data_IF_485725351023
#
_entry.id   IF_485725351023
#
_cell.length_a   1.000
_cell.length_b   1.000
_cell.length_c   1.000
_cell.angle_alpha   90.00
_cell.angle_beta   90.00
_cell.angle_gamma   90.00
#
_symmetry.space_group_name_H-M   'P 1'
#
loop_
_entity.id
_entity.type
_entity.pdbx_description
1 polymer ?
#
# COMPACT_ATOMS: atom_id res chain seq x y z
N UNK A 1 -16.96 10.38 -6.19
CA UNK A 1 -15.68 10.42 -6.91
C UNK A 1 -14.89 8.78 -6.27
N UNK A 2 -14.79 7.83 -6.92
CA UNK A 2 -13.78 6.28 -6.25
C UNK A 2 -12.64 6.90 -5.83
N UNK A 3 -12.23 6.56 -4.60
CA UNK A 3 -11.20 6.98 -4.46
C UNK A 3 -10.18 5.58 -4.37
N UNK A 4 -9.25 5.20 -4.99
CA UNK A 4 -8.36 4.13 -5.15
C UNK A 4 -7.44 3.79 -4.06
N UNK A 5 -7.97 2.57 -3.17
CA UNK A 5 -7.34 2.41 -1.85
C UNK A 5 -6.43 0.89 -1.47
N UNK A 6 -5.80 0.66 -0.74
CA UNK A 6 -5.03 -0.66 -0.50
C UNK A 6 -5.67 -0.90 0.90
N UNK A 7 -6.32 -2.40 0.66
CA UNK A 7 -6.28 -2.46 2.57
C UNK A 7 -5.66 -3.67 2.53
N UNK A 8 -5.21 -4.31 3.58
CA UNK A 8 -4.32 -5.33 3.97
C UNK A 8 -4.56 -6.34 5.52
N UNK A 9 -6.01 -7.21 4.88
CA UNK A 9 -6.36 -7.99 5.38
C UNK A 9 -5.62 -9.26 6.69
N UNK A 10 -5.26 -8.46 7.68
CA UNK A 10 -3.72 -8.93 8.47
C UNK A 10 -4.22 -10.50 8.90
N UNK A 11 -5.34 -10.96 8.97
CA UNK A 11 -5.52 -11.99 9.22
C UNK A 11 -5.82 -13.75 8.76
N UNK A 12 -5.34 -12.56 7.06
CA UNK A 12 -5.53 -13.86 6.05
C UNK A 12 -4.12 -13.57 5.12
N UNK A 13 -3.28 -12.88 5.52
CA UNK A 13 -2.01 -12.57 4.97
C UNK A 13 -0.82 -13.13 5.77
N UNK A 14 -0.20 -13.91 5.13
CA UNK A 14 0.73 -15.45 5.41
C UNK A 14 1.86 -15.24 5.20
N UNK A 15 2.86 -13.91 5.10
CA UNK A 15 4.11 -13.43 5.03
C UNK A 15 4.51 -13.86 3.51
N UNK A 16 3.98 -14.44 2.76
CA UNK A 16 4.59 -15.27 1.72
C UNK A 16 6.04 -14.17 0.84
N UNK A 17 5.28 -13.29 1.03
CA UNK A 17 6.11 -11.90 -0.28
C UNK A 17 5.56 -11.95 -1.19
N UNK A 18 4.83 -12.99 -2.04
CA UNK A 18 3.91 -13.18 -3.74
C UNK A 18 3.92 -11.66 -3.62
N UNK A 19 3.41 -10.82 -2.94
CA UNK A 19 2.90 -9.09 -3.61
C UNK A 19 4.39 -8.35 -4.12
N UNK A 20 5.09 -8.47 -3.43
CA UNK A 20 6.64 -7.81 -3.22
C UNK A 20 7.06 -8.18 -4.64
N UNK A 21 7.31 -9.67 -5.18
CA UNK A 21 7.77 -10.31 -5.88
C UNK A 21 6.61 -10.25 -7.32
N UNK A 22 5.81 -10.30 -6.98
CA UNK A 22 5.06 -9.49 -8.30
C UNK A 22 5.16 -8.12 -9.03
N UNK A 23 5.33 -7.14 -7.44
CA UNK A 23 5.21 -5.84 -7.75
C UNK A 23 7.04 -5.44 -8.78
N UNK A 24 7.96 -6.24 -7.83
CA UNK A 24 9.04 -5.87 -8.16
C UNK A 24 9.40 -6.68 -10.15
N UNK A 25 8.51 -7.47 -10.24
CA UNK A 25 8.75 -8.37 -11.41
C UNK A 25 7.94 -7.74 -12.55
N UNK A 26 6.50 -7.07 -12.06
CA UNK A 26 5.77 -6.37 -13.66
C UNK A 26 6.01 -4.89 -13.90
N UNK A 27 7.07 -4.36 -12.99
CA UNK A 27 7.61 -2.43 -13.11
C UNK A 27 8.90 -3.12 -12.97
N UNK A 28 9.89 -4.33 -13.47
CA UNK A 28 11.40 -3.95 -13.68
C UNK A 28 11.82 -2.74 -12.46
N UNK A 29 11.23 -3.15 -10.70
CA UNK A 29 12.06 -2.05 -10.19
C UNK A 29 13.24 -2.49 -9.71
N UNK A 30 14.57 -1.34 -9.89
CA UNK A 30 15.71 -2.01 -9.56
C UNK A 30 15.91 -2.18 -8.47
N UNK A 31 17.30 -2.71 -8.16
CA UNK A 31 17.55 -3.30 -6.81
C UNK A 31 17.90 -2.66 -5.98
N UNK A 32 18.00 -2.62 -4.45
CA UNK A 32 17.57 -1.42 -3.29
C UNK A 32 16.35 -0.47 -3.24
N UNK A 33 15.25 -0.79 -4.17
CA UNK A 33 13.97 -0.72 -4.11
C UNK A 33 12.90 -1.26 -3.97
N UNK A 34 12.15 -1.52 -2.63
CA UNK A 34 11.05 -1.98 -2.51
C UNK A 34 9.49 -1.24 -2.72
N UNK A 35 8.84 -1.06 -3.46
CA UNK A 35 7.47 -0.33 -3.60
C UNK A 35 6.38 -1.03 -2.59
N UNK A 36 7.00 -2.21 -2.80
CA UNK A 36 5.80 -2.68 -1.80
C UNK A 36 6.48 -3.65 -0.78
N UNK A 37 6.46 -3.89 0.93
CA UNK A 37 6.69 -5.16 1.89
C UNK A 37 5.87 -5.61 2.98
N UNK A 38 6.85 -6.87 2.98
CA UNK A 38 5.71 -7.21 3.85
C UNK A 38 6.30 -6.92 5.73
N UNK A 39 5.89 -6.75 6.40
CA UNK A 39 6.42 -5.90 7.61
C UNK A 39 5.48 -7.05 8.61
N UNK A 40 6.45 -7.55 10.19
CA UNK A 40 5.90 -8.47 10.46
C UNK A 40 5.87 -7.65 12.28
N UNK A 41 4.43 -7.59 12.63
CA UNK A 41 4.08 -7.07 13.67
C UNK A 41 4.30 -8.10 15.08
N UNK A 42 4.75 -7.93 16.39
CA UNK A 42 5.02 -8.60 17.43
C UNK A 42 5.88 -10.05 17.21
N UNK A 43 6.67 -9.54 16.57
CA UNK A 43 7.47 -10.92 15.83
C UNK A 43 7.91 -11.61 16.56
N UNK A 44 7.47 -12.88 16.62
CA UNK A 44 7.66 -13.60 17.99
C UNK A 44 6.69 -13.53 19.45
N UNK A 45 6.24 -13.16 18.93
CA UNK A 45 4.94 -12.52 20.33
C UNK A 45 3.32 -12.94 20.07
N UNK A 46 3.06 -13.22 21.06
CA UNK A 46 1.70 -13.32 21.31
C UNK A 46 1.06 -12.09 20.30
N UNK A 47 -0.21 -12.42 19.50
CA UNK A 47 -0.82 -11.73 18.46
C UNK A 47 0.18 -10.94 17.54
N UNK A 48 1.46 -11.81 16.65
CA UNK A 48 2.19 -11.88 15.64
C UNK A 48 1.06 -11.33 14.31
N UNK A 49 1.37 -10.53 13.80
CA UNK A 49 0.58 -10.54 12.07
C UNK A 49 1.52 -9.67 11.34
N UNK A 50 0.93 -10.39 9.88
CA UNK A 50 2.00 -9.36 8.58
C UNK A 50 1.29 -8.41 8.04
N UNK A 51 1.31 -7.79 7.49
CA UNK A 51 0.76 -6.59 6.55
C UNK A 51 1.73 -6.54 5.90
N UNK A 52 0.71 -6.05 4.56
CA UNK A 52 1.65 -5.78 2.97
C UNK A 52 1.46 -4.21 3.06
N UNK A 53 2.57 -3.55 2.88
CA UNK A 53 2.44 -1.78 3.24
C UNK A 53 3.04 -1.57 1.66
N UNK A 54 2.51 -0.19 1.46
CA UNK A 54 2.65 0.06 0.27
C UNK A 54 2.94 2.01 0.72
N UNK A 55 2.71 2.64 -0.45
CA UNK A 55 2.00 4.28 -0.61
C UNK A 55 0.86 4.28 0.03
N UNK A 56 0.68 4.80 0.60
CA UNK A 56 -0.84 5.12 1.06
C UNK A 56 -1.84 5.56 0.07
N UNK A 57 -1.40 6.62 -0.55
CA UNK A 57 -2.29 7.52 -1.71
C UNK A 57 -3.02 8.45 -0.85
N UNK A 58 -2.05 9.18 0.24
CA UNK A 58 -2.95 9.94 1.15
C UNK A 58 -4.03 11.08 0.51
N UNK A 59 -4.75 11.30 1.34
CA UNK A 59 -5.78 11.65 0.86
C UNK A 59 -5.31 13.56 1.47
N UNK A 60 -4.38 13.75 2.26
CA UNK A 60 -3.02 14.95 2.78
C UNK A 60 -1.91 14.35 2.27
N UNK A 61 -1.46 14.72 1.65
CA UNK A 61 -0.06 13.28 0.94
C UNK A 61 1.05 14.57 1.89
N UNK A 62 1.70 14.42 2.56
CA UNK A 62 2.42 15.69 3.52
C UNK A 62 4.07 15.31 2.03
N UNK A 63 4.55 13.96 1.42
CA UNK A 63 5.31 13.97 0.61
C UNK A 63 5.35 14.92 -0.90
N UNK A 64 3.76 15.38 -0.92
CA UNK A 64 3.24 16.70 -1.71
C UNK A 64 3.80 17.82 -1.27
N UNK A 65 3.40 18.09 -0.38
CA UNK A 65 3.52 19.56 0.60
C UNK A 65 4.91 19.78 0.63
N UNK A 66 6.25 19.32 1.00
CA UNK A 66 7.47 19.19 0.97
C UNK A 66 8.33 19.11 -0.33
N UNK A 67 7.56 18.90 -1.44
CA UNK A 67 8.43 18.47 -2.53
C UNK A 67 8.49 20.29 -3.23
N UNK A 68 10.10 20.57 -3.35
CA UNK A 68 10.29 21.90 -3.70
C UNK A 68 10.34 22.14 -5.06
N UNK A 69 9.82 21.31 -5.82
CA UNK A 69 9.94 21.25 -7.72
C UNK A 69 8.87 20.61 -8.21
N UNK A 70 7.66 20.79 -6.95
CA UNK A 70 6.22 20.02 -7.43
C UNK A 70 6.08 19.00 -8.23
N UNK A 71 6.95 17.87 -8.24
CA UNK A 71 6.97 16.24 -8.93
C UNK A 71 5.75 15.72 -8.51
N UNK A 72 5.40 15.70 -7.98
CA UNK A 72 4.01 14.99 -7.27
C UNK A 72 2.59 16.00 -7.79
N UNK A 73 1.65 14.49 -8.12
CA UNK A 73 0.26 15.59 -8.68
C UNK A 73 -0.35 14.12 -8.34
N UNK A 74 -1.69 14.51 -8.76
CA UNK A 74 -2.94 13.11 -7.69
C UNK A 74 -3.70 13.01 -9.24
N UNK A 75 -4.23 11.99 -9.58
CA UNK A 75 -4.99 12.03 -10.44
C UNK A 75 -6.35 11.84 -10.16
N UNK A 76 -7.45 11.63 -11.03
CA UNK A 76 -8.92 11.60 -10.54
C UNK A 76 -9.33 10.84 -9.80
N UNK A 77 -8.92 9.89 -9.66
CA UNK A 77 -9.52 8.59 -8.58
C UNK A 77 -8.20 8.44 -7.51
N UNK A 78 -7.62 9.41 -7.06
CA UNK A 78 -7.00 9.86 -6.03
C UNK A 78 -5.61 9.14 -6.10
N UNK A 79 -5.37 8.71 -6.73
CA UNK A 79 -4.06 8.02 -6.94
C UNK A 79 -2.97 9.17 -6.44
N UNK A 80 -1.71 9.33 -5.89
CA UNK A 80 -0.39 10.62 -5.71
C UNK A 80 0.14 9.89 -6.54
N UNK A 81 0.68 10.14 -7.71
CA UNK A 81 1.83 9.88 -8.71
C UNK A 81 2.83 10.82 -8.55
N UNK A 82 3.94 10.94 -9.57
CA UNK A 82 5.17 11.69 -9.33
C UNK A 82 5.56 11.78 -10.75
N UNK A 83 6.20 12.69 -11.16
CA UNK A 83 6.81 13.29 -12.35
C UNK A 83 8.87 12.61 -12.11
N UNK A 84 9.06 11.91 -12.79
CA UNK A 84 10.67 11.41 -12.31
C UNK A 84 11.65 12.69 -12.95
N UNK A 85 10.96 13.48 -14.31
CA UNK A 85 11.79 14.25 -14.73
C UNK A 85 11.70 15.50 -13.87
N UNK A 86 10.61 16.02 -13.24
CA UNK A 86 11.17 16.96 -12.50
C UNK A 86 11.89 16.59 -11.04
N UNK A 87 11.95 15.51 -10.90
CA UNK A 87 12.42 15.19 -9.74
C UNK A 87 13.73 15.50 -9.61
N UNK A 88 14.39 15.95 -8.71
CA UNK A 88 15.73 16.45 -8.01
C UNK A 88 16.31 15.40 -7.11
N UNK A 89 15.68 14.79 -6.24
CA UNK A 89 16.42 13.75 -5.31
C UNK A 89 16.70 14.76 -3.92
N UNK A 90 16.67 14.92 -3.94
CA UNK A 90 16.20 16.08 -2.56
C UNK A 90 16.07 15.24 -1.35
N UNK A 91 15.52 14.25 -1.11
CA UNK A 91 14.75 13.49 0.01
C UNK A 91 13.90 13.36 0.93
N UNK A 92 13.19 15.00 0.83
CA UNK A 92 12.20 15.67 1.55
C UNK A 92 11.15 14.72 1.95
N UNK A 93 10.43 14.22 0.62
CA UNK A 93 9.05 13.86 0.55
C UNK A 93 9.70 11.76 1.52
N UNK A 94 11.08 11.62 1.41
CA UNK A 94 11.40 10.14 2.46
C UNK A 94 11.18 10.58 3.79
N UNK A 95 11.26 12.11 4.57
CA UNK A 95 11.09 12.12 5.80
C UNK A 95 9.82 12.54 5.92
N UNK A 96 9.54 13.01 5.08
CA UNK A 96 8.04 13.65 5.46
C UNK A 96 7.03 12.51 5.37
N UNK A 97 7.31 11.05 4.87
CA UNK A 97 6.49 9.72 4.84
C UNK A 97 6.34 8.88 6.22
N UNK A 98 5.34 9.03 6.61
CA UNK A 98 5.35 7.96 7.89
C UNK A 98 5.61 6.64 7.56
N UNK A 99 5.19 6.63 6.49
CA UNK A 99 4.91 5.03 6.25
C UNK A 99 6.62 4.40 5.34
N UNK A 100 7.25 5.68 4.94
CA UNK A 100 8.74 5.21 4.19
C UNK A 100 8.46 4.86 2.66
N UNK A 101 7.38 5.03 2.09
CA UNK A 101 6.94 4.85 0.78
C UNK A 101 7.64 5.75 0.01
N UNK A 102 8.70 6.67 -0.30
CA UNK A 102 9.52 6.86 -1.42
C UNK A 102 10.54 6.62 -1.05
N UNK A 103 11.22 6.35 -1.79
CA UNK A 103 12.77 5.70 -1.92
C UNK A 103 13.61 5.72 -3.15
N UNK A 104 14.76 6.04 -2.93
CA UNK A 104 15.69 6.28 -4.11
C UNK A 104 16.57 5.26 -4.20
N UNK A 105 16.77 5.23 -5.58
CA UNK A 105 17.97 3.93 -5.95
C UNK A 105 19.03 4.86 -5.92
N UNK A 106 20.29 4.28 -5.08
CA UNK A 106 21.57 4.10 -5.16
C UNK A 106 21.92 3.88 -6.27
N UNK A 107 22.68 5.06 -7.09
CA UNK A 107 23.49 5.14 -8.81
C UNK A 107 24.48 5.14 -8.23
N UNK A 108 25.59 4.33 -8.95
CA UNK A 108 27.54 4.88 -8.97
C UNK A 108 27.88 4.61 -7.59
N UNK A 109 29.17 4.46 -7.53
CA UNK A 109 30.50 4.04 -6.49
C UNK A 109 30.00 4.58 -5.52
N UNK A 110 29.74 6.14 -5.32
CA UNK A 110 29.95 6.74 -4.25
C UNK A 110 28.14 6.94 -3.85
N UNK A 111 27.07 6.47 -4.29
CA UNK A 111 25.82 6.22 -3.50
C UNK A 111 25.15 7.46 -3.87
N UNK A 112 25.14 8.04 -5.09
CA UNK A 112 24.74 9.20 -5.46
C UNK A 112 22.60 8.64 -5.25
N UNK A 113 22.08 9.59 -4.77
CA UNK A 113 20.21 9.16 -5.08
C UNK A 113 20.13 9.54 -6.17
N UNK A 114 19.45 8.37 -6.95
CA UNK A 114 18.60 8.84 -7.98
C UNK A 114 17.86 9.58 -7.78
N UNK A 115 16.43 9.44 -8.91
CA UNK A 115 15.20 10.27 -9.18
C UNK A 115 14.34 9.45 -8.20
N UNK A 116 13.47 9.97 -6.85
CA UNK A 116 12.17 9.08 -6.36
C UNK A 116 11.51 7.85 -7.00
N UNK A 117 11.45 6.73 -6.40
CA UNK A 117 10.61 6.16 -6.42
C UNK A 117 9.47 5.26 -5.28
N UNK A 118 8.38 5.28 -5.61
CA UNK A 118 7.31 4.84 -4.97
C UNK A 118 5.99 3.75 -5.78
N UNK A 119 5.02 3.15 -5.12
CA UNK A 119 4.06 2.31 -5.80
C UNK A 119 3.42 3.70 -6.79
N UNK A 120 2.66 3.38 -7.71
CA UNK A 120 2.21 4.12 -8.80
C UNK A 120 0.95 3.68 -8.60
N UNK A 121 0.18 2.67 -8.11
CA UNK A 121 -0.87 1.78 -7.62
C UNK A 121 -0.82 1.18 -9.22
N UNK A 122 -0.17 0.55 -9.99
CA UNK A 122 0.03 0.31 -11.32
C UNK A 122 -0.70 1.27 -12.27
N UNK A 123 -0.66 2.53 -12.46
CA UNK A 123 -1.64 3.87 -12.99
C UNK A 123 -0.28 4.29 -13.56
N UNK A 124 0.63 4.08 -13.93
CA UNK A 124 1.80 4.39 -14.71
C UNK A 124 2.36 5.96 -14.45
N UNK A 125 3.00 6.94 -15.28
CA UNK A 125 3.45 8.11 -15.15
C UNK A 125 2.56 8.81 -15.85
N UNK A 126 3.27 10.12 -15.65
CA UNK A 126 2.52 11.48 -16.01
C UNK A 126 2.18 11.34 -17.94
N UNK A 127 3.05 10.24 -18.75
CA UNK A 127 2.39 10.75 -20.07
C UNK A 127 1.58 9.34 -20.02
N UNK A 128 0.57 9.14 -20.99
CA UNK A 128 -0.72 8.16 -20.86
C UNK A 128 -0.33 7.31 -22.41
N UNK A 129 0.96 7.66 -22.89
CA UNK A 129 0.98 6.89 -24.09
C UNK A 129 1.31 5.35 -24.35
N UNK A 130 1.60 4.98 -23.24
CA UNK A 130 2.24 3.43 -23.33
C UNK A 130 3.73 3.29 -23.87
N UNK A 131 4.51 4.32 -23.90
CA UNK A 131 6.18 4.37 -24.47
C UNK A 131 6.69 3.42 -23.42
N UNK A 132 8.51 3.02 -24.19
CA UNK A 132 9.01 1.78 -23.44
C UNK A 132 10.07 2.88 -22.45
N UNK A 133 9.71 4.39 -22.90
CA UNK A 133 10.74 5.31 -22.05
C UNK A 133 9.58 5.17 -20.32
N UNK A 134 8.43 5.38 -20.84
CA UNK A 134 7.22 5.78 -19.83
C UNK A 134 7.15 4.22 -18.68
N UNK A 135 7.23 3.36 -19.48
CA UNK A 135 7.48 2.31 -18.61
C UNK A 135 8.64 1.78 -18.06
N UNK A 136 10.13 2.00 -18.54
CA UNK A 136 11.28 2.03 -18.00
C UNK A 136 11.09 3.00 -16.51
N UNK A 137 10.38 4.23 -16.71
CA UNK A 137 10.22 5.09 -15.37
C UNK A 137 9.00 4.73 -14.35
N UNK A 138 8.40 4.13 -14.43
CA UNK A 138 7.22 4.12 -13.58
C UNK A 138 6.55 2.41 -13.79
N UNK A 139 6.79 1.82 -14.66
CA UNK A 139 6.41 0.55 -15.56
C UNK A 139 4.58 0.41 -16.16
N UNK A 140 4.05 -0.45 -15.66
CA UNK A 140 2.59 -0.80 -16.53
C UNK A 140 1.98 0.14 -16.11
N UNK A 141 1.03 0.54 -16.54
CA UNK A 141 -0.44 1.17 -16.65
C UNK A 141 -1.69 0.35 -16.50
N UNK A 142 -2.14 -0.38 -15.56
CA UNK A 142 -2.74 -1.43 -15.38
C UNK A 142 -4.19 -1.17 -15.08
N UNK A 143 -4.42 -0.08 -14.25
CA UNK A 143 -5.41 0.60 -14.37
C UNK A 143 -6.52 1.00 -15.73
N UNK A 144 -5.39 1.83 -16.57
CA UNK A 144 -5.98 1.75 -17.50
C UNK A 144 -6.57 0.96 -18.38
N UNK A 145 -6.03 -0.71 -18.13
CA UNK A 145 -6.39 -1.31 -18.78
C UNK A 145 -7.61 -2.10 -17.89
N UNK A 146 -7.92 -1.62 -17.50
CA UNK A 146 -9.30 -1.96 -16.22
C UNK A 146 -8.59 -3.24 -15.22
N UNK A 147 -7.40 -3.24 -15.21
CA UNK A 147 -6.75 -4.49 -13.99
C UNK A 147 -6.70 -3.88 -12.86
N UNK A 148 -6.54 -4.84 -11.57
CA UNK A 148 -6.03 -4.35 -10.38
C UNK A 148 -4.68 -4.39 -10.16
N UNK A 149 -4.18 -3.52 -9.50
CA UNK A 149 -3.03 -3.64 -9.14
C UNK A 149 -2.12 -5.24 -8.95
N UNK A 150 -1.18 -5.59 -9.76
CA UNK A 150 -0.99 -6.74 -9.53
C UNK A 150 -0.63 -7.26 -8.12
N UNK A 151 -0.21 -6.67 -7.40
CA UNK A 151 -0.09 -7.39 -5.94
C UNK A 151 -1.61 -7.34 -5.37
N UNK A 152 -1.99 -7.35 -5.26
CA UNK A 152 -3.13 -7.32 -5.08
C UNK A 152 -3.65 -8.44 -5.75
N UNK A 153 -3.58 -8.79 -7.25
CA UNK A 153 -4.52 -9.87 -8.09
C UNK A 153 -4.12 -10.74 -7.40
N UNK A 154 -2.09 -10.93 -7.59
CA UNK A 154 -1.74 -12.27 -7.24
C UNK A 154 -1.32 -12.65 -5.66
N UNK A 155 -2.41 -11.77 -5.07
CA UNK A 155 -2.40 -12.31 -3.74
C UNK A 155 -3.28 -13.83 -3.19
N UNK A 156 -2.54 -14.62 -2.99
CA UNK A 156 -2.50 -16.33 -2.94
C UNK A 156 -4.35 -16.11 -1.88
N UNK A 157 -3.95 -15.63 -0.96
CA UNK A 157 -5.39 -15.73 0.06
C UNK A 157 -6.08 -14.29 0.26
N UNK A 158 -5.81 -13.71 -0.74
CA UNK A 158 -6.88 -12.24 -0.88
C UNK A 158 -6.67 -11.53 0.14
N UNK A 159 -5.47 -11.48 1.00
CA UNK A 159 -5.47 -10.75 1.98
C UNK A 159 -4.90 -9.10 1.85
N UNK A 160 -4.44 -8.50 0.69
CA UNK A 160 -4.33 -7.75 0.26
C UNK A 160 -5.50 -7.44 -1.22
N UNK A 161 -6.01 -6.40 -0.79
CA UNK A 161 -7.32 -5.87 -1.57
C UNK A 161 -6.86 -4.22 -2.10
N UNK A 162 -7.17 -4.00 -3.41
CA UNK A 162 -6.82 -3.03 -4.22
C UNK A 162 -8.10 -2.39 -4.61
N UNK A 163 -8.51 -1.25 -4.66
CA UNK A 163 -9.95 -0.65 -5.66
C UNK A 163 -10.29 0.64 -5.04
N UNK A 164 -11.69 0.29 -5.34
CA UNK A 164 -12.61 1.36 -4.40
C UNK A 164 -12.68 1.44 -3.24
N UNK A 165 -12.06 2.57 -2.73
CA UNK A 165 -12.31 2.78 -0.88
C UNK A 165 -13.21 2.71 -0.25
N UNK A 166 -14.79 2.59 -0.93
CA UNK A 166 -15.66 2.16 -0.32
C UNK A 166 -16.00 0.96 -0.56
N UNK A 167 -16.09 0.41 -1.29
CA UNK A 167 -15.79 -0.81 -2.30
C UNK A 167 -15.40 -2.37 -0.92
N UNK A 168 -13.84 -1.49 -0.71
CA UNK A 168 -13.22 -2.21 -0.13
C UNK A 168 -13.28 -2.19 1.29
N UNK A 169 -13.98 -0.93 1.78
CA UNK A 169 -14.19 -1.00 3.41
C UNK A 169 -15.16 -1.89 3.66
N UNK A 170 -16.28 -2.19 2.98
CA UNK A 170 -17.33 -2.79 2.70
C UNK A 170 -17.00 -4.13 2.83
N UNK A 171 -16.45 -4.73 1.96
CA UNK A 171 -15.59 -6.07 1.80
C UNK A 171 -14.92 -6.22 3.11
N UNK A 172 -14.02 -5.60 3.55
CA UNK A 172 -13.49 -5.95 4.76
C UNK A 172 -14.47 -5.61 6.02
N UNK A 173 -15.43 -5.27 6.28
CA UNK A 173 -16.45 -4.72 7.20
C UNK A 173 -17.32 -6.16 7.33
N UNK A 174 -17.52 -6.83 6.16
CA UNK A 174 -18.09 -8.32 5.84
C UNK A 174 -17.16 -9.27 6.52
N UNK A 175 -15.75 -8.61 6.39
CA UNK A 175 -14.55 -10.02 7.03
C UNK A 175 -14.39 -9.93 7.97
N UNK A 176 -14.56 -9.22 8.83
CA UNK A 176 -14.77 -8.78 10.31
C UNK A 176 -15.67 -9.28 10.60
N UNK A 177 -17.11 -8.22 9.95
CA UNK A 177 -18.18 -9.68 11.02
C UNK A 177 -18.44 -10.83 11.02
N UNK A 178 -18.05 -11.98 9.76
CA UNK A 178 -17.94 -12.90 9.36
C UNK A 178 -17.05 -13.99 10.59
N UNK A 179 -15.97 -13.21 11.36
CA UNK A 179 -15.17 -13.82 12.03
C UNK A 179 -15.38 -13.76 13.55
N UNK A 180 -16.55 -13.00 14.02
CA UNK A 180 -17.06 -13.10 14.75
C UNK A 180 -16.02 -12.65 16.09
N UNK A 181 -15.66 -13.20 17.39
CA UNK A 181 -15.03 -12.64 18.07
C UNK A 181 -13.53 -12.55 18.23
N UNK A 182 -12.85 -12.70 16.63
CA UNK A 182 -11.77 -12.73 16.42
C UNK A 182 -10.78 -11.27 16.88
N UNK A 183 -12.40 -9.86 16.36
CA UNK A 183 -11.83 -9.25 16.04
C UNK A 183 -12.16 -8.23 17.51
N UNK A 184 -12.18 -8.76 18.36
CA UNK A 184 -11.82 -7.94 20.25
C UNK A 184 -10.58 -7.56 20.45
N UNK A 185 -9.82 -8.73 19.96
CA UNK A 185 -8.38 -8.98 19.98
C UNK A 185 -7.53 -7.69 19.18
N UNK A 186 -8.06 -6.85 18.45
CA UNK A 186 -7.53 -5.91 17.50
C UNK A 186 -7.69 -4.36 18.08
N UNK A 187 -8.16 -4.00 19.12
CA UNK A 187 -9.11 -2.78 19.36
C UNK A 187 -9.85 -2.36 18.66
N UNK A 188 -10.19 -2.84 17.49
CA UNK A 188 -11.25 -2.40 16.40
C UNK A 188 -12.63 -3.45 16.89
N UNK A 189 -12.96 -4.60 17.90
CA UNK A 189 -13.92 -5.00 18.54
C UNK A 189 -15.13 -4.06 18.18
N UNK A 190 -14.62 -3.17 18.91
CA UNK A 190 -15.91 -2.51 19.71
C UNK A 190 -16.73 -1.81 18.86
N UNK A 191 -15.57 -1.25 17.62
CA UNK A 191 -16.42 -0.52 16.48
C UNK A 191 -16.92 -1.70 15.62
N UNK A 192 -16.70 -2.59 15.52
CA UNK A 192 -17.00 -3.58 14.68
C UNK A 192 -17.20 -4.92 14.61
N UNK A 193 -17.13 -5.51 16.15
CA UNK A 193 -17.58 -6.16 16.43
C UNK A 193 -19.27 -6.57 16.69
N UNK A 194 -19.77 -7.30 16.30
CA UNK A 194 -21.43 -7.77 16.67
C UNK A 194 -21.45 -7.98 18.16
N UNK A 195 -21.61 -7.09 18.92
CA UNK A 195 -22.17 -7.52 19.96
C UNK A 195 -24.03 -7.43 19.88
N UNK A 196 -24.80 -8.82 19.51
CA UNK A 196 -25.78 -8.79 19.65
C UNK A 196 -25.93 -8.37 21.39
N UNK A 197 -26.92 -7.03 21.17
CA UNK A 197 -27.25 -6.16 22.18
C UNK A 197 -27.91 -7.32 23.17
N UNK A 198 -27.36 -7.32 24.23
CA UNK A 198 -28.03 -8.59 25.51
C UNK A 198 -26.95 -9.74 25.77
N UNK A 199 -26.27 -9.83 25.18
CA UNK A 199 -24.92 -10.75 25.86
C UNK A 199 -23.86 -9.91 26.84
N UNK A 200 -23.99 -10.39 28.37
CA UNK A 200 -23.46 -9.74 29.33
C UNK A 200 -21.87 -9.98 28.96
N UNK A 201 -20.20 -9.89 29.69
CA UNK A 201 -19.71 -10.78 29.21
C UNK A 201 -19.20 -11.41 29.97
N UNK A 202 -18.90 -12.28 29.65
CA UNK A 202 -18.48 -14.02 30.57
C UNK A 202 -18.05 -13.55 31.65
N UNK A 203 -18.19 -13.73 32.88
CA UNK A 203 -17.54 -13.69 33.92
C UNK A 203 -16.47 -15.14 34.17
N UNK A 204 -15.36 -14.66 34.33
CA UNK A 204 -13.93 -15.72 34.06
C UNK A 204 -12.78 -15.07 32.97
N UNK A 205 -11.83 -14.34 33.05
CA UNK A 205 -10.70 -14.83 32.91
C UNK A 205 -10.09 -13.57 33.60
N UNK A 206 -9.91 -14.08 35.04
CA UNK A 206 -8.67 -13.54 35.95
C UNK A 206 -7.41 -14.30 35.63
N UNK A 207 -6.78 -13.58 35.61
CA UNK A 207 -5.31 -13.83 35.47
C UNK A 207 -4.53 -13.95 34.50
#
# INVERSE_FOLDING_TARGET
MARMKFICDTERCIECNGCVTACKQEHEIPWGVNRRRVVTVNDGLPGERSVSVACMHCSDAPCMAVCPVDCFYRTEEGVVLHDKDLCIGCGYCFYACPFGAPQFPQAGAFGMRGKMDKCTFCAGGPEKDGSPEEFAKYGRNRLAEGKLPVCAEMCSTKALLAGDGEMLSEIYRQRVMARGKGTELWGWGTAYGSRQAGQAPAEGAKS
#
